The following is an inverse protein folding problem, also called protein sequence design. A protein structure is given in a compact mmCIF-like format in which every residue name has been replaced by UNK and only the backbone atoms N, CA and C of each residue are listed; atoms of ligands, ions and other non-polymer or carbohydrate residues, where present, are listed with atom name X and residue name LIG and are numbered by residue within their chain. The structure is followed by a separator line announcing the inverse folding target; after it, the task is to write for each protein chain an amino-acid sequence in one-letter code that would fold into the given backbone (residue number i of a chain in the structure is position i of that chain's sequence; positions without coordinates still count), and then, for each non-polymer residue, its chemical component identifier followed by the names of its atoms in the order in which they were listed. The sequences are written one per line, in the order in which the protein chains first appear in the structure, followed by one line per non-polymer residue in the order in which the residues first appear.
data_IF_800513603416
#
_entry.id   IF_800513603416
#
_cell.length_a   1.000
_cell.length_b   1.000
_cell.length_c   1.000
_cell.angle_alpha   90.00
_cell.angle_beta   90.00
_cell.angle_gamma   90.00
#
_symmetry.space_group_name_H-M   'P 1'
#
loop_
_entity.id
_entity.type
_entity.pdbx_description
1 polymer ?
#
# COMPACT_ATOMS: atom_id res chain seq x y z
N UNK A 1 18.78 -36.76 -4.74
CA UNK A 1 17.63 -35.87 -4.82
C UNK A 1 17.02 -35.82 -5.82
N UNK A 2 15.79 -36.02 -6.36
CA UNK A 2 15.02 -36.09 -7.31
C UNK A 2 14.67 -34.31 -7.91
N UNK A 3 14.60 -34.45 -9.11
CA UNK A 3 14.60 -33.00 -9.96
C UNK A 3 13.58 -31.83 -9.46
N UNK A 4 12.57 -32.89 -8.86
CA UNK A 4 11.05 -32.08 -8.53
C UNK A 4 11.74 -31.93 -7.42
N UNK A 5 12.49 -32.74 -6.28
CA UNK A 5 12.96 -31.73 -4.78
C UNK A 5 13.85 -30.21 -4.98
N UNK A 6 14.12 -30.44 -6.28
CA UNK A 6 14.96 -29.26 -6.12
C UNK A 6 14.04 -28.18 -6.96
N UNK A 7 13.22 -28.23 -7.54
CA UNK A 7 12.17 -27.40 -7.98
C UNK A 7 11.55 -26.87 -7.12
N UNK A 8 10.93 -27.50 -5.90
CA UNK A 8 10.39 -27.48 -5.33
C UNK A 8 10.65 -26.35 -4.26
N UNK A 9 12.06 -26.72 -3.45
CA UNK A 9 13.14 -26.03 -2.60
C UNK A 9 13.45 -24.46 -3.06
N UNK A 10 13.15 -24.39 -4.51
CA UNK A 10 13.84 -22.89 -5.35
C UNK A 10 12.66 -22.34 -5.05
N UNK A 11 11.57 -23.05 -5.36
CA UNK A 11 9.60 -22.34 -5.14
C UNK A 11 9.71 -21.67 -4.03
N UNK A 12 10.05 -22.48 -2.83
CA UNK A 12 9.62 -22.04 -1.71
C UNK A 12 10.99 -21.11 -0.96
N UNK A 13 12.00 -21.27 -1.36
CA UNK A 13 13.39 -20.01 -1.63
C UNK A 13 12.36 -19.12 -1.78
N UNK A 14 11.90 -18.74 -3.56
CA UNK A 14 11.83 -17.50 -3.96
C UNK A 14 10.96 -16.86 -3.33
N UNK A 15 9.74 -18.01 -2.76
CA UNK A 15 7.92 -17.48 -2.28
C UNK A 15 8.32 -16.94 -0.75
N UNK A 16 9.43 -17.23 0.20
CA UNK A 16 9.72 -16.94 1.25
C UNK A 16 10.57 -15.39 1.32
N UNK A 17 11.64 -15.26 -0.04
CA UNK A 17 12.04 -14.54 -0.05
C UNK A 17 11.30 -13.24 -0.42
N UNK A 18 9.69 -13.42 -1.47
CA UNK A 18 9.46 -13.21 -1.71
C UNK A 18 8.39 -11.87 -0.48
N UNK A 19 7.67 -13.06 0.50
CA UNK A 19 7.11 -12.73 1.65
C UNK A 19 7.67 -11.48 2.70
N UNK A 20 9.04 -12.32 3.02
CA UNK A 20 10.35 -11.41 3.45
C UNK A 20 10.27 -9.88 3.24
N UNK A 21 10.51 -10.00 2.04
CA UNK A 21 11.08 -8.59 1.16
C UNK A 21 9.65 -7.22 1.64
N UNK A 22 8.37 -7.85 1.05
CA UNK A 22 7.28 -7.72 1.29
C UNK A 22 7.05 -6.94 2.56
N UNK A 23 7.27 -7.69 3.78
CA UNK A 23 7.32 -7.26 5.37
C UNK A 23 8.47 -6.37 5.44
N UNK A 24 9.58 -6.54 4.75
CA UNK A 24 10.74 -5.72 5.52
C UNK A 24 10.41 -4.51 4.93
N UNK A 25 9.69 -4.68 3.36
CA UNK A 25 9.19 -3.13 2.78
C UNK A 25 8.58 -2.07 3.56
N UNK A 26 7.05 -3.06 3.92
CA UNK A 26 6.06 -2.17 4.57
C UNK A 26 6.36 -1.69 5.71
N UNK A 27 7.01 -2.47 6.39
CA UNK A 27 7.42 -2.25 7.89
C UNK A 27 8.46 -0.98 8.33
N UNK A 28 9.49 -1.03 6.98
CA UNK A 28 10.51 0.05 7.05
C UNK A 28 9.61 1.66 6.22
N UNK A 29 8.56 1.31 5.68
CA UNK A 29 7.94 2.13 4.89
C UNK A 29 7.38 3.04 6.03
N UNK A 30 6.81 1.89 6.91
CA UNK A 30 5.78 2.75 7.75
C UNK A 30 6.59 3.31 9.25
N UNK A 31 7.46 2.48 9.51
CA UNK A 31 8.52 2.96 10.63
C UNK A 31 8.97 4.74 9.93
N UNK A 32 9.81 4.78 8.45
CA UNK A 32 9.64 6.17 8.19
C UNK A 32 9.03 7.19 8.40
N UNK A 33 7.84 6.25 7.27
CA UNK A 33 6.96 7.50 7.78
C UNK A 33 6.28 8.06 8.99
N UNK A 34 6.07 7.13 9.74
CA UNK A 34 6.03 7.43 11.48
C UNK A 34 6.40 8.55 11.75
N UNK A 35 7.95 7.90 11.74
CA UNK A 35 9.22 9.09 12.02
C UNK A 35 9.12 10.61 11.73
N UNK A 36 8.89 10.41 10.20
CA UNK A 36 8.84 11.89 9.19
C UNK A 36 7.61 12.45 9.58
N UNK A 37 6.34 11.72 9.50
CA UNK A 37 5.18 12.92 9.85
C UNK A 37 5.11 12.97 11.01
N UNK A 38 5.65 12.48 12.04
CA UNK A 38 5.16 13.24 13.65
C UNK A 38 6.55 14.53 13.27
N UNK A 39 7.01 14.96 12.27
CA UNK A 39 7.32 16.04 12.16
C UNK A 39 6.76 17.32 11.41
N UNK A 40 5.81 16.90 10.90
CA UNK A 40 5.13 17.41 9.88
C UNK A 40 3.62 17.92 10.46
N UNK A 41 3.00 16.97 11.62
CA UNK A 41 1.93 17.68 12.53
C UNK A 41 1.07 16.49 11.67
N UNK A 42 1.11 16.01 10.46
CA UNK A 42 0.40 15.47 10.04
C UNK A 42 -0.39 14.15 10.74
N UNK A 43 -0.72 14.60 11.88
CA UNK A 43 -1.82 13.53 13.02
C UNK A 43 -3.05 13.58 12.92
N UNK A 44 -3.88 12.82 13.36
CA UNK A 44 -5.31 12.08 12.89
C UNK A 44 -5.65 12.90 14.48
N UNK A 45 -6.42 13.92 14.61
CA UNK A 45 -7.06 14.50 15.73
C UNK A 45 -8.00 13.77 16.19
N UNK A 46 -8.44 13.52 17.23
CA UNK A 46 -9.75 12.13 18.10
C UNK A 46 -11.13 12.96 17.84
N UNK A 47 -12.04 12.87 17.22
CA UNK A 47 -13.39 13.23 17.06
C UNK A 47 -13.98 12.48 17.90
N UNK A 48 -15.33 12.90 18.34
CA UNK A 48 -16.56 12.67 18.78
C UNK A 48 -17.06 10.93 18.36
N UNK A 49 -16.45 10.04 17.19
CA UNK A 49 -16.59 9.35 16.80
C UNK A 49 -14.88 8.26 16.85
N UNK A 50 -13.70 9.01 17.11
CA UNK A 50 -12.99 8.68 17.71
C UNK A 50 -12.32 7.14 18.55
N UNK A 51 -12.00 6.38 18.34
CA UNK A 51 -12.03 5.32 19.54
C UNK A 51 -10.65 5.59 19.77
N UNK A 52 -9.35 6.26 19.47
CA UNK A 52 -8.20 7.18 19.89
C UNK A 52 -8.44 7.97 20.49
N UNK A 53 -7.77 8.24 21.91
CA UNK A 53 -7.94 9.82 22.68
C UNK A 53 -6.70 10.47 22.63
N UNK A 54 -5.35 9.90 21.63
CA UNK A 54 -3.87 10.31 21.46
C UNK A 54 -3.52 10.48 20.26
N UNK A 55 -3.65 12.28 19.38
CA UNK A 55 -3.29 12.09 18.30
C UNK A 55 -2.66 11.14 17.28
N UNK A 56 -2.78 10.42 15.98
CA UNK A 56 -1.86 9.25 16.06
C UNK A 56 -1.48 9.55 14.33
N UNK A 57 -0.48 9.32 14.43
CA UNK A 57 0.18 10.12 12.50
C UNK A 57 -0.52 9.25 12.00
N UNK A 58 -1.06 9.78 10.57
CA UNK A 58 -1.38 9.36 9.07
C UNK A 58 -0.56 8.83 8.54
N UNK A 59 -0.84 7.85 7.03
CA UNK A 59 0.07 7.88 6.35
C UNK A 59 0.90 6.75 6.09
N UNK A 60 1.09 5.93 7.24
CA UNK A 60 1.26 4.24 7.11
C UNK A 60 1.06 3.13 6.35
N UNK A 61 -0.35 3.78 5.01
CA UNK A 61 -0.73 2.91 4.36
C UNK A 61 0.51 3.10 3.13
N UNK A 62 1.08 4.11 3.40
CA UNK A 62 2.56 4.45 1.82
C UNK A 62 3.16 3.10 1.87
N UNK A 63 3.95 2.37 3.04
CA UNK A 63 4.84 1.17 2.83
C UNK A 63 4.31 0.20 2.42
N UNK A 64 2.51 0.04 2.40
CA UNK A 64 2.14 -1.09 1.72
C UNK A 64 2.05 -1.06 0.42
N UNK A 65 1.51 0.36 0.32
CA UNK A 65 1.58 0.70 -1.59
C UNK A 65 2.60 0.20 -2.08
N UNK A 66 3.96 0.83 -1.30
CA UNK A 66 5.29 0.16 -2.27
C UNK A 66 5.26 -1.00 -2.10
N UNK A 67 5.59 -1.44 -0.97
CA UNK A 67 5.51 -2.98 -1.13
C UNK A 67 4.60 -3.87 -2.06
N UNK A 68 3.34 -3.73 -2.39
CA UNK A 68 2.54 -3.97 -2.99
C UNK A 68 3.03 -4.08 -4.78
N UNK A 69 3.67 -2.28 -5.39
CA UNK A 69 4.17 -1.85 -6.04
C UNK A 69 5.31 -3.16 -6.56
N UNK A 70 6.52 -3.37 -5.48
CA UNK A 70 7.40 -3.73 -5.93
C UNK A 70 6.89 -5.50 -6.03
N UNK A 71 5.88 -5.99 -5.70
CA UNK A 71 5.61 -7.40 -5.66
C UNK A 71 5.02 -7.49 -6.66
N UNK A 72 3.86 -6.71 -7.49
CA UNK A 72 3.57 -6.57 -8.30
C UNK A 72 4.35 -6.98 -9.77
N UNK A 73 5.67 -5.80 -9.65
CA UNK A 73 6.98 -5.79 -10.83
C UNK A 73 7.52 -7.02 -10.37
N UNK A 74 7.74 -7.69 -9.14
CA UNK A 74 8.48 -8.55 -9.45
C UNK A 74 7.92 -10.32 -10.00
N UNK A 75 6.47 -10.08 -9.75
CA UNK A 75 5.67 -11.11 -10.93
C UNK A 75 5.02 -10.90 -11.94
N UNK A 76 5.73 -9.62 -12.50
CA UNK A 76 5.83 -9.32 -13.85
C UNK A 76 4.29 -9.74 -13.82
N UNK A 77 3.12 -8.50 -13.38
CA UNK A 77 2.01 -8.33 -13.21
C UNK A 77 1.98 -7.46 -14.77
N UNK A 78 0.58 -7.03 -15.16
CA UNK A 78 0.41 -6.22 -16.70
C UNK A 78 0.79 -4.62 -15.72
N UNK A 79 1.24 -3.81 -16.54
CA UNK A 79 1.25 -2.35 -16.13
C UNK A 79 -0.12 -1.68 -16.20
N UNK A 80 -1.11 -1.96 -16.66
CA UNK A 80 -2.28 -1.47 -16.43
C UNK A 80 -3.13 -1.55 -14.21
N UNK A 81 -2.67 -3.26 -13.99
CA UNK A 81 -2.61 -3.00 -13.36
C UNK A 81 -1.98 -2.23 -11.99
N UNK A 82 -0.42 -2.38 -12.25
CA UNK A 82 0.44 -1.10 -11.69
C UNK A 82 0.21 0.30 -11.58
N UNK A 83 -0.55 0.55 -12.83
CA UNK A 83 -1.13 1.79 -12.98
C UNK A 83 -1.94 2.19 -12.28
N UNK A 84 -3.17 1.04 -11.99
CA UNK A 84 -4.30 1.18 -11.07
C UNK A 84 -3.69 1.66 -9.60
N UNK A 85 -3.14 0.77 -9.11
CA UNK A 85 -2.49 0.77 -7.85
C UNK A 85 -1.87 1.92 -7.63
N UNK A 86 -0.97 2.87 -8.26
CA UNK A 86 -0.62 3.96 -7.78
C UNK A 86 -1.52 4.93 -8.19
N UNK A 87 -2.30 5.04 -9.28
CA UNK A 87 -3.71 6.07 -9.21
C UNK A 87 -4.63 5.99 -7.87
N UNK A 88 -5.00 4.53 -7.68
CA UNK A 88 -5.51 4.51 -6.36
C UNK A 88 -5.02 4.90 -4.79
N UNK A 89 -3.94 4.74 -4.65
CA UNK A 89 -2.90 5.43 -4.00
C UNK A 89 -2.70 6.92 -3.42
N UNK A 90 -2.48 7.19 -4.45
CA UNK A 90 -2.32 8.96 -5.03
C UNK A 90 -4.22 9.78 -4.85
N UNK A 91 -5.03 9.13 -5.35
CA UNK A 91 -6.09 9.00 -4.91
C UNK A 91 -6.32 9.38 -3.44
N UNK A 92 -5.99 8.05 -2.76
CA UNK A 92 -5.72 8.07 -1.40
C UNK A 92 -5.70 9.17 -0.28
N UNK A 93 -3.85 8.77 -0.72
CA UNK A 93 -3.00 10.15 -0.15
C UNK A 93 -3.90 11.74 -0.46
N UNK A 94 -4.13 12.06 -1.20
CA UNK A 94 -4.56 13.46 -1.58
C UNK A 94 -5.85 13.55 -0.50
N UNK A 95 -6.45 12.04 -0.90
CA UNK A 95 -7.95 12.35 -0.03
C UNK A 95 -7.71 12.79 1.89
N UNK A 96 -6.76 11.88 2.11
CA UNK A 96 -6.42 12.03 3.43
C UNK A 96 -5.89 13.74 4.00
N UNK A 97 -5.14 14.45 2.96
CA UNK A 97 -4.86 15.70 2.75
C UNK A 97 -6.41 16.81 2.78
N UNK A 98 -7.53 16.01 1.71
CA UNK A 98 -8.26 17.26 1.59
C UNK A 98 -9.42 16.31 1.85
N UNK A 99 -10.31 17.28 2.46
CA UNK A 99 -11.54 16.55 3.10
C UNK A 99 -12.57 15.83 2.24
N UNK A 100 -12.52 15.23 1.55
CA UNK A 100 -13.69 15.13 0.71
C UNK A 100 -14.99 14.47 1.49
N UNK A 101 -15.82 14.32 0.43
CA UNK A 101 -17.07 13.91 1.15
C UNK A 101 -16.82 12.21 0.01
N UNK A 102 -17.38 11.19 0.58
CA UNK A 102 -17.14 10.15 0.44
C UNK A 102 -17.76 9.72 -1.17
N UNK A 103 -18.48 10.43 -1.86
CA UNK A 103 -19.32 9.92 -2.68
C UNK A 103 -18.50 10.52 -3.94
N UNK A 104 -17.46 11.95 -3.56
CA UNK A 104 -16.28 12.05 -4.42
C UNK A 104 -15.22 11.20 -4.49
N UNK A 105 -15.08 10.24 -3.35
CA UNK A 105 -14.02 9.12 -3.02
C UNK A 105 -14.78 8.07 -4.01
N UNK A 106 -16.01 7.68 -4.05
CA UNK A 106 -16.41 6.43 -4.72
C UNK A 106 -15.88 6.51 -6.26
N UNK A 107 -16.28 8.20 -6.67
CA UNK A 107 -16.25 8.46 -8.08
C UNK A 107 -15.12 7.88 -8.59
N UNK A 108 -14.03 8.37 -7.85
CA UNK A 108 -12.71 8.23 -8.41
C UNK A 108 -12.35 6.83 -8.40
N UNK A 109 -12.67 5.67 -7.58
CA UNK A 109 -12.37 4.34 -8.11
C UNK A 109 -13.02 4.00 -8.93
N UNK A 110 -14.86 4.56 -9.02
CA UNK A 110 -15.36 4.10 -10.02
C UNK A 110 -14.20 4.19 -11.74
N UNK A 111 -14.02 5.23 -11.79
CA UNK A 111 -13.51 5.79 -12.90
C UNK A 111 -12.10 4.99 -12.87
N UNK A 112 -11.33 4.83 -11.87
CA UNK A 112 -10.41 4.06 -12.11
C UNK A 112 -10.61 2.81 -12.29
N UNK A 113 -11.34 1.94 -11.89
CA UNK A 113 -11.89 0.97 -12.38
C UNK A 113 -12.29 0.75 -13.62
N UNK A 114 -13.07 2.00 -14.17
CA UNK A 114 -13.34 1.68 -15.55
C UNK A 114 -12.07 2.11 -16.79
N UNK A 115 -11.31 2.71 -16.24
CA UNK A 115 -9.91 2.93 -17.36
C UNK A 115 -9.07 1.34 -17.07
N UNK A 116 -9.14 0.86 -16.13
CA UNK A 116 -8.39 -0.44 -15.71
C UNK A 116 -9.17 -1.49 -16.84
N UNK A 117 -10.41 -2.18 -16.75
CA UNK A 117 -11.17 -2.77 -16.95
C UNK A 117 -11.55 -2.80 -18.23
N UNK A 118 -11.58 -1.57 -19.43
CA UNK A 118 -12.03 -0.90 -20.88
C UNK A 118 -10.62 -0.59 -21.61
#
# INVERSE_FOLDING_TARGET
MSILSVYIEDILLSSIGFFSWGLFVGFLGAFVFAKTLLSVHFMDIPNQRSSHNIPTPKGGGVGIVVSVILACAYLALPLSIQAALVIVALIGIISDFAHFSQLTRLFFHLCTAFIVVF
#
